data_IF_992473775299
#
_entry.id   IF_992473775299
#
_cell.length_a   1.000
_cell.length_b   1.000
_cell.length_c   1.000
_cell.angle_alpha   90.00
_cell.angle_beta   90.00
_cell.angle_gamma   90.00
#
_symmetry.space_group_name_H-M   'P 1'
#
loop_
_entity.id
_entity.type
_entity.pdbx_description
1 polymer ?
#
# COMPACT_ATOMS: atom_id res chain seq x y z
N UNK A 1 22.39 28.73 8.84
CA UNK A 1 21.83 28.04 7.70
C UNK A 1 22.20 26.66 8.11
N UNK A 2 21.44 26.35 9.30
CA UNK A 2 21.60 24.87 10.14
C UNK A 2 21.07 23.37 9.65
N UNK A 3 21.93 22.92 8.93
CA UNK A 3 22.15 21.42 8.87
C UNK A 3 21.51 21.01 9.91
N UNK A 4 20.53 19.91 9.84
CA UNK A 4 20.07 19.21 10.56
C UNK A 4 20.90 18.09 10.08
N UNK A 5 21.97 17.58 11.60
CA UNK A 5 22.65 16.82 11.57
C UNK A 5 21.92 15.27 11.50
N UNK A 6 20.96 14.55 9.88
CA UNK A 6 20.09 13.33 10.61
C UNK A 6 21.19 12.63 10.18
N UNK A 7 20.90 11.52 11.34
CA UNK A 7 21.84 10.19 12.00
C UNK A 7 20.95 9.22 10.95
N UNK A 8 21.79 9.47 10.03
CA UNK A 8 22.17 8.32 8.80
C UNK A 8 21.87 6.88 9.30
N UNK A 9 22.34 6.74 10.29
CA UNK A 9 22.35 5.27 10.84
C UNK A 9 20.84 5.37 11.68
N UNK A 10 20.39 6.13 11.88
CA UNK A 10 19.33 5.97 12.74
C UNK A 10 18.35 6.17 11.32
N UNK A 11 18.19 6.90 10.35
CA UNK A 11 17.36 6.72 9.31
C UNK A 11 17.46 5.13 8.33
N UNK A 12 18.83 4.43 8.80
CA UNK A 12 18.69 3.18 7.69
C UNK A 12 18.70 2.03 8.60
N UNK A 13 18.29 2.16 9.72
CA UNK A 13 17.75 0.99 10.71
C UNK A 13 15.88 1.33 10.20
N UNK A 14 15.50 2.66 10.65
CA UNK A 14 13.87 2.78 10.15
C UNK A 14 13.47 2.40 8.97
N UNK A 15 14.32 2.61 7.96
CA UNK A 15 14.16 2.09 6.16
C UNK A 15 13.87 0.59 6.21
N UNK A 16 15.14 -0.05 6.88
CA UNK A 16 15.48 -1.49 6.90
C UNK A 16 13.88 -1.93 7.62
N UNK A 17 13.34 -1.80 8.72
CA UNK A 17 12.63 -1.86 9.48
C UNK A 17 11.22 -1.85 8.50
N UNK A 18 10.85 -0.62 7.88
CA UNK A 18 9.40 -0.55 7.42
C UNK A 18 10.12 -1.17 5.35
N UNK A 19 11.12 -1.95 5.39
CA UNK A 19 11.17 -2.34 4.01
C UNK A 19 10.63 -4.31 4.71
N UNK A 20 11.35 -4.49 5.90
CA UNK A 20 10.99 -6.03 6.71
C UNK A 20 8.92 -5.93 6.23
N UNK A 21 8.78 -4.85 7.11
CA UNK A 21 7.21 -5.09 7.23
C UNK A 21 6.63 -4.36 5.77
N UNK A 22 6.81 -3.84 5.44
CA UNK A 22 6.38 -4.01 3.33
C UNK A 22 6.38 -5.45 2.68
N UNK A 23 7.74 -6.35 3.25
CA UNK A 23 7.70 -7.75 2.46
C UNK A 23 6.56 -8.55 3.52
N UNK A 24 6.40 -8.72 4.36
CA UNK A 24 5.47 -9.37 5.34
C UNK A 24 4.00 -8.47 4.70
N UNK A 25 3.52 -7.16 4.71
CA UNK A 25 2.18 -7.01 4.24
C UNK A 25 2.23 -7.55 2.48
N UNK A 26 3.00 -7.63 1.57
CA UNK A 26 2.92 -7.95 0.42
C UNK A 26 2.71 -9.59 0.56
N UNK A 27 3.36 -10.45 1.40
CA UNK A 27 3.08 -12.00 1.68
C UNK A 27 1.79 -11.83 1.91
N UNK A 28 1.23 -11.64 2.96
CA UNK A 28 0.08 -11.47 3.43
C UNK A 28 -0.93 -11.38 2.20
N UNK A 29 -0.78 -10.42 1.40
CA UNK A 29 -1.92 -9.80 0.45
C UNK A 29 -1.96 -11.09 -0.77
N UNK A 30 -0.19 -11.34 -1.30
CA UNK A 30 -0.49 -12.45 -1.95
C UNK A 30 -1.18 -13.57 -1.23
N UNK A 31 -0.97 -14.02 -0.58
CA UNK A 31 -1.88 -15.20 0.13
C UNK A 31 -3.39 -14.72 0.23
N UNK A 32 -3.82 -13.78 0.78
CA UNK A 32 -5.29 -13.53 0.73
C UNK A 32 -6.10 -13.37 -0.94
N UNK A 33 -5.00 -12.83 -1.90
CA UNK A 33 -5.39 -12.15 -3.49
C UNK A 33 -5.19 -14.32 -4.02
N UNK A 34 -5.00 -15.08 -3.18
CA UNK A 34 -4.24 -16.22 -3.72
C UNK A 34 -3.18 -16.26 -5.32
N UNK A 35 -2.79 -15.00 -5.33
CA UNK A 35 -1.78 -15.06 -6.36
C UNK A 35 -0.68 -13.37 -6.01
N UNK A 36 0.60 -13.43 -6.46
CA UNK A 36 0.91 -12.86 -6.94
C UNK A 36 0.89 -11.22 -7.41
N UNK A 37 1.07 -9.83 -6.75
CA UNK A 37 0.37 -9.33 -7.94
C UNK A 37 1.14 -7.57 -7.54
N UNK A 38 1.40 -6.65 -8.32
CA UNK A 38 1.96 -5.02 -7.88
C UNK A 38 1.12 -4.42 -6.98
N UNK A 39 1.37 -4.29 -5.50
CA UNK A 39 0.95 -4.02 -4.56
C UNK A 39 0.50 -1.84 -4.80
N UNK A 40 1.49 -1.68 -5.60
CA UNK A 40 1.93 -0.58 -5.97
C UNK A 40 1.27 0.00 -7.47
N UNK A 41 0.73 -0.81 -7.59
CA UNK A 41 -0.02 -0.77 -8.78
C UNK A 41 -1.74 -0.63 -8.81
N UNK A 42 -2.19 0.44 -9.18
CA UNK A 42 -3.79 0.98 -8.46
C UNK A 42 -3.98 -0.28 -9.83
N UNK A 43 -3.91 -0.40 -11.20
CA UNK A 43 -4.61 -1.46 -12.17
C UNK A 43 -4.68 -2.99 -11.62
N UNK A 44 -3.19 -3.60 -11.32
CA UNK A 44 -3.62 -4.94 -10.56
C UNK A 44 -4.47 -4.61 -9.26
N UNK A 45 -4.46 -3.73 -8.68
CA UNK A 45 -5.55 -3.90 -7.07
C UNK A 45 -6.78 -3.99 -7.78
N UNK A 46 -7.16 -2.74 -8.78
CA UNK A 46 -8.66 -3.23 -9.42
C UNK A 46 -9.01 -4.58 -9.98
N UNK A 47 -7.79 -4.98 -10.73
CA UNK A 47 -8.49 -6.63 -11.35
C UNK A 47 -8.52 -7.34 -10.26
N UNK A 48 -7.66 -7.70 -8.92
CA UNK A 48 -7.58 -8.10 -8.06
C UNK A 48 -8.75 -8.09 -7.17
N UNK A 49 -9.25 -6.66 -6.43
CA UNK A 49 -10.10 -6.76 -5.82
C UNK A 49 -11.78 -6.61 -6.16
N UNK A 50 -11.85 -6.38 -7.24
CA UNK A 50 -13.08 -6.50 -8.44
C UNK A 50 -13.28 -7.67 -9.16
N UNK A 51 -11.97 -7.81 -9.41
CA UNK A 51 -12.27 -8.75 -10.70
C UNK A 51 -12.13 -10.12 -9.85
N UNK A 52 -10.84 -10.35 -9.21
CA UNK A 52 -10.83 -11.83 -8.61
C UNK A 52 -11.55 -11.80 -7.40
N UNK A 53 -11.85 -10.94 -6.81
CA UNK A 53 -12.25 -11.22 -5.24
C UNK A 53 -13.99 -10.97 -5.40
N UNK A 54 -14.17 -10.05 -6.56
CA UNK A 54 -15.77 -9.69 -6.80
C UNK A 54 -16.02 -9.06 -6.20
N UNK A 55 -15.45 -8.01 -5.26
CA UNK A 55 -15.80 -7.08 -4.66
C UNK A 55 -16.50 -5.77 -5.11
N UNK A 56 -17.54 -5.41 -4.39
CA UNK A 56 -18.27 -4.55 -5.29
C UNK A 56 -17.81 -2.77 -5.08
N UNK A 57 -16.79 -2.42 -5.66
CA UNK A 57 -16.75 -1.00 -6.20
C UNK A 57 -17.80 0.28 -5.36
N UNK A 58 -17.21 0.98 -4.26
CA UNK A 58 -18.57 2.25 -3.70
C UNK A 58 -18.22 3.22 -4.30
N UNK A 59 -17.21 3.49 -5.27
CA UNK A 59 -16.62 4.82 -5.66
C UNK A 59 -16.46 4.26 -7.24
N UNK A 60 -16.01 4.78 -8.29
CA UNK A 60 -15.75 5.00 -9.60
C UNK A 60 -15.39 6.21 -9.71
N UNK A 61 -14.09 6.07 -10.50
CA UNK A 61 -12.92 7.32 -10.76
C UNK A 61 -13.70 7.38 -12.51
N UNK A 62 -13.66 8.81 -13.19
CA UNK A 62 -14.05 9.54 -14.07
C UNK A 62 -14.08 8.80 -15.41
N UNK A 63 -12.99 7.84 -15.35
CA UNK A 63 -12.95 7.00 -16.18
C UNK A 63 -13.59 5.82 -16.32
N UNK A 64 -14.54 5.54 -15.54
CA UNK A 64 -15.42 4.33 -15.42
C UNK A 64 -14.79 3.55 -13.95
N UNK A 65 -13.72 3.56 -14.32
CA UNK A 65 -13.06 2.50 -13.12
C UNK A 65 -13.12 2.27 -12.24
N UNK A 66 -13.41 0.75 -11.22
CA UNK A 66 -12.92 1.10 -10.23
C UNK A 66 -12.24 1.85 -9.47
N UNK A 67 -12.59 2.69 -7.97
CA UNK A 67 -11.69 3.58 -7.58
C UNK A 67 -11.05 2.89 -6.26
N UNK A 68 -9.85 3.05 -6.56
CA UNK A 68 -8.81 2.37 -5.47
C UNK A 68 -8.22 3.27 -4.04
N UNK A 69 -8.63 4.29 -4.03
CA UNK A 69 -8.39 5.46 -3.12
C UNK A 69 -8.32 5.42 -1.80
N UNK A 70 -7.62 6.28 -0.91
CA UNK A 70 -7.37 5.68 0.01
C UNK A 70 -8.92 5.92 1.03
N UNK A 71 -9.65 6.10 1.15
CA UNK A 71 -11.48 6.23 1.38
C UNK A 71 -12.01 5.33 0.97
N UNK A 72 -11.86 4.98 -0.26
CA UNK A 72 -12.72 3.74 -0.71
C UNK A 72 -12.15 2.51 0.01
N UNK A 73 -10.55 2.18 0.07
CA UNK A 73 -10.30 0.98 0.66
C UNK A 73 -10.38 1.01 2.09
N UNK A 74 -10.40 2.03 2.29
CA UNK A 74 -10.59 2.13 4.23
C UNK A 74 -12.39 2.07 4.61
N UNK A 75 -13.13 1.69 3.58
CA UNK A 75 -14.22 1.86 3.53
C UNK A 75 -14.22 -0.35 3.13
N UNK A 76 -14.21 -0.16 2.47
CA UNK A 76 -13.58 -2.17 1.96
C UNK A 76 -13.28 -2.48 3.44
N UNK A 77 -12.01 -2.18 3.77
CA UNK A 77 -11.41 -2.58 4.87
C UNK A 77 -11.88 -3.08 6.09
N UNK A 78 -13.65 -2.58 6.00
CA UNK A 78 -14.34 -2.83 7.51
C UNK A 78 -14.76 -4.37 6.76
N UNK A 79 -14.91 -4.68 5.88
CA UNK A 79 -15.92 -6.31 5.35
C UNK A 79 -14.67 -7.18 4.77
N UNK A 80 -13.60 -6.72 4.66
CA UNK A 80 -12.64 -6.89 3.66
C UNK A 80 -11.54 -6.87 4.42
N UNK A 81 -10.58 -8.29 4.57
CA UNK A 81 -9.02 -8.00 5.22
C UNK A 81 -8.17 -7.42 3.71
N UNK A 82 -8.07 -7.35 2.17
CA UNK A 82 -6.88 -7.32 1.55
C UNK A 82 -7.08 -5.75 1.51
N UNK A 83 -8.09 -5.01 0.94
CA UNK A 83 -8.19 -3.59 1.71
C UNK A 83 -7.15 -3.14 2.53
N UNK A 84 -7.75 -3.78 3.96
CA UNK A 84 -6.50 -3.25 4.95
C UNK A 84 -5.21 -3.51 5.10
N UNK A 85 -4.41 -4.58 4.15
CA UNK A 85 -3.45 -4.55 4.36
C UNK A 85 -2.69 -3.58 3.06
N UNK A 86 -3.28 -3.26 1.94
CA UNK A 86 -2.90 -2.22 1.07
C UNK A 86 -3.28 -1.23 1.52
N UNK A 87 -3.80 -0.22 2.38
CA UNK A 87 -3.95 0.21 2.70
C UNK A 87 -2.04 0.83 3.69
N UNK A 88 -2.52 -0.17 4.90
CA UNK A 88 -1.02 -0.12 5.56
C UNK A 88 0.32 -0.88 4.34
N UNK A 89 0.10 -1.00 3.28
CA UNK A 89 1.65 -0.86 2.86
C UNK A 89 1.41 -0.03 2.05
N UNK A 90 0.68 0.98 1.28
CA UNK A 90 0.92 2.42 1.06
C UNK A 90 1.11 3.28 2.10
N UNK A 91 0.65 3.33 3.18
CA UNK A 91 0.84 4.22 3.72
C UNK A 91 2.64 4.33 4.41
N UNK A 92 3.21 2.70 4.36
CA UNK A 92 4.09 2.22 4.81
C UNK A 92 5.25 2.18 3.56
N UNK A 93 4.80 2.50 2.34
CA UNK A 93 5.59 2.66 1.36
C UNK A 93 5.65 3.90 0.69
N UNK A 94 5.26 4.94 1.38
CA UNK A 94 4.85 6.65 1.67
C UNK A 94 5.90 7.05 2.36
N UNK A 95 5.73 5.93 3.33
CA UNK A 95 6.61 6.82 4.42
C UNK A 95 8.37 6.65 4.10
N UNK A 96 8.42 5.20 3.76
CA UNK A 96 9.63 5.10 2.96
C UNK A 96 9.90 5.82 2.02
N UNK A 97 9.45 6.36 0.93
CA UNK A 97 9.79 7.19 0.31
C UNK A 97 10.10 8.78 0.54
N UNK A 98 8.96 9.38 1.59
CA UNK A 98 9.39 10.41 1.92
C UNK A 98 10.70 11.21 2.88
N UNK A 99 11.45 9.57 3.10
CA UNK A 99 12.81 9.64 4.23
C UNK A 99 13.85 9.39 3.41
N UNK A 100 13.64 8.68 2.16
CA UNK A 100 14.38 8.34 1.21
C UNK A 100 14.95 9.32 0.36
N UNK A 101 14.23 9.83 -0.72
CA UNK A 101 14.35 10.87 -1.41
C UNK A 101 14.46 12.55 -0.51
N UNK A 102 14.72 12.38 0.72
CA UNK A 102 15.18 13.71 1.41
C UNK A 102 16.50 13.79 1.84
N UNK A 103 17.87 12.76 1.14
CA UNK A 103 19.06 12.64 1.87
C UNK A 103 19.51 13.19 0.38
#
# INVERSE_FOLDING_TARGET
>A
RNGVLIDAHMLNRQSNEIAMKLMELEKQAYAIAEQPFNLSSPKQLQEILFGKLGIKPTKKTPSGAPSTDEDVLQELALDYPLPKVILEHRGLAKLKSTYTDKL
#
